data_IF_495879172716
#
_entry.id   IF_495879172716
#
_cell.length_a   1.000
_cell.length_b   1.000
_cell.length_c   1.000
_cell.angle_alpha   90.00
_cell.angle_beta   90.00
_cell.angle_gamma   90.00
#
_symmetry.space_group_name_H-M   'P 1'
#
loop_
_entity.id
_entity.type
_entity.pdbx_description
1 polymer ?
#
# COMPACT_ATOMS: atom_id res chain seq x y z
N UNK A 1 -10.30 27.62 13.00
CA UNK A 1 -9.08 27.10 11.94
C UNK A 1 -9.89 26.58 11.09
N UNK A 2 -9.31 26.44 9.63
CA UNK A 2 -10.47 26.20 8.81
C UNK A 2 -9.16 24.87 8.46
N UNK A 3 -9.89 23.43 8.13
CA UNK A 3 -9.64 22.30 7.91
C UNK A 3 -9.00 22.49 6.89
N UNK A 4 -7.15 22.05 6.77
CA UNK A 4 -6.66 21.78 5.38
C UNK A 4 -6.81 20.26 4.93
N UNK A 5 -7.53 20.43 4.31
CA UNK A 5 -8.15 19.05 3.33
C UNK A 5 -6.77 18.28 2.81
N UNK A 6 -5.74 19.12 2.96
CA UNK A 6 -4.52 18.20 2.27
C UNK A 6 -3.24 18.16 3.64
N UNK A 7 -3.69 18.12 4.93
CA UNK A 7 -3.06 18.14 5.98
C UNK A 7 -2.40 16.54 6.16
N UNK A 8 -1.34 15.94 5.90
CA UNK A 8 -0.80 14.96 6.21
C UNK A 8 -0.13 15.09 7.07
N UNK A 9 -0.05 14.07 8.29
CA UNK A 9 1.25 14.62 9.46
C UNK A 9 1.50 13.35 9.98
N UNK A 10 2.56 13.05 10.60
CA UNK A 10 2.62 11.96 11.59
C UNK A 10 2.15 11.38 12.46
N UNK A 11 1.05 12.70 13.16
CA UNK A 11 0.04 12.24 14.10
C UNK A 11 -1.54 11.76 14.14
N UNK A 12 -1.50 12.32 12.44
CA UNK A 12 -3.16 11.96 11.99
C UNK A 12 -2.95 10.51 10.69
N UNK A 13 -1.41 10.32 10.46
CA UNK A 13 -1.18 9.21 9.14
C UNK A 13 -0.80 7.78 9.59
N UNK A 14 -1.07 6.82 8.62
CA UNK A 14 -0.92 5.58 8.76
C UNK A 14 -0.17 5.05 7.29
N UNK A 15 0.62 4.21 6.86
CA UNK A 15 1.36 3.81 5.76
C UNK A 15 0.80 2.60 5.70
N UNK A 16 0.34 1.85 4.60
CA UNK A 16 -0.31 0.55 3.95
C UNK A 16 0.37 0.20 2.65
N UNK A 17 1.24 -0.53 2.86
CA UNK A 17 2.34 -1.39 1.91
C UNK A 17 1.28 -2.77 1.29
N UNK A 18 0.45 -2.86 0.52
CA UNK A 18 0.19 -3.91 -0.10
C UNK A 18 0.64 -4.52 -1.33
N UNK A 19 0.86 -5.85 -0.94
CA UNK A 19 1.53 -6.96 -1.37
C UNK A 19 2.73 -6.71 -2.45
N UNK A 20 3.81 -5.68 -1.46
CA UNK A 20 5.21 -5.67 -2.67
C UNK A 20 5.40 -6.90 -2.30
N UNK A 21 5.40 -8.12 -2.75
CA UNK A 21 6.07 -9.89 -2.41
C UNK A 21 6.74 -8.97 -4.06
N UNK A 22 7.76 -10.46 -4.15
CA UNK A 22 8.99 -10.74 -5.30
C UNK A 22 8.26 -11.14 -6.48
N UNK A 23 7.04 -12.12 -6.29
CA UNK A 23 6.27 -12.41 -7.57
C UNK A 23 5.58 -11.66 -7.82
N UNK A 24 4.91 -10.66 -7.33
CA UNK A 24 3.86 -9.89 -7.57
C UNK A 24 4.43 -8.74 -8.20
N UNK A 25 5.40 -8.46 -7.62
CA UNK A 25 6.58 -6.91 -8.59
C UNK A 25 7.18 -7.83 -9.80
N UNK A 26 7.34 -8.88 -9.82
CA UNK A 26 7.87 -10.06 -11.51
C UNK A 26 7.05 -9.15 -12.59
N UNK A 27 5.41 -9.13 -12.35
CA UNK A 27 4.95 -9.08 -12.98
C UNK A 27 4.52 -7.28 -13.54
N UNK A 28 5.25 -6.14 -12.42
CA UNK A 28 5.52 -5.12 -13.01
C UNK A 28 6.61 -4.52 -14.27
N UNK A 29 5.55 -3.69 -14.80
CA UNK A 29 6.33 -2.93 -16.33
C UNK A 29 6.13 -1.78 -16.52
N UNK A 30 5.21 -0.94 -15.38
CA UNK A 30 5.11 0.69 -15.54
C UNK A 30 5.90 1.53 -14.92
N UNK A 31 7.09 0.46 -14.10
CA UNK A 31 8.29 0.92 -13.42
C UNK A 31 9.47 0.28 -13.37
N UNK A 32 10.25 0.77 -13.32
CA UNK A 32 12.18 0.08 -13.52
C UNK A 32 11.98 -0.56 -11.97
N UNK A 33 12.42 -2.07 -11.81
CA UNK A 33 12.14 -2.09 -10.71
C UNK A 33 13.12 -2.08 -9.64
N UNK A 34 14.49 -1.80 -10.01
CA UNK A 34 15.17 -0.55 -8.60
C UNK A 34 14.97 0.44 -8.64
N UNK A 35 13.91 1.16 -9.19
CA UNK A 35 13.69 2.64 -8.85
C UNK A 35 12.74 2.63 -7.94
N UNK A 36 11.92 1.22 -7.93
CA UNK A 36 10.63 0.49 -7.51
C UNK A 36 11.20 0.12 -6.19
N UNK A 37 12.14 -0.87 -5.92
CA UNK A 37 12.53 -1.06 -4.49
C UNK A 37 13.29 -0.13 -3.93
N UNK A 38 14.11 0.79 -4.11
CA UNK A 38 14.74 2.02 -3.87
C UNK A 38 13.80 2.95 -3.01
N UNK A 39 12.37 3.71 -4.04
CA UNK A 39 11.13 4.17 -3.58
C UNK A 39 10.48 3.40 -2.23
N UNK A 40 10.59 2.13 -2.63
CA UNK A 40 10.07 1.54 -1.29
C UNK A 40 10.83 1.43 -0.12
N UNK A 41 11.93 1.39 -0.31
CA UNK A 41 12.85 1.06 1.22
C UNK A 41 12.40 2.85 1.99
N UNK A 42 13.25 3.51 1.03
CA UNK A 42 13.03 5.29 1.32
C UNK A 42 11.74 5.37 2.09
N UNK A 43 10.65 5.05 1.80
CA UNK A 43 9.47 5.03 2.15
C UNK A 43 8.96 4.91 3.35
N UNK A 44 9.63 3.11 3.65
CA UNK A 44 9.38 2.24 4.74
C UNK A 44 10.12 2.99 5.61
N UNK A 45 11.42 3.11 5.54
CA UNK A 45 12.50 4.02 6.17
C UNK A 45 11.69 4.93 6.94
N UNK A 46 11.43 5.65 6.26
CA UNK A 46 10.84 7.18 6.66
C UNK A 46 10.01 7.13 7.74
N UNK A 47 8.90 5.86 7.38
CA UNK A 47 7.74 5.94 7.81
C UNK A 47 8.01 5.14 9.51
N UNK A 48 9.24 4.78 9.67
CA UNK A 48 9.96 3.86 10.81
C UNK A 48 10.47 5.21 11.81
N UNK A 49 11.44 5.68 11.17
CA UNK A 49 12.21 7.41 11.33
C UNK A 49 11.20 7.77 12.17
N UNK A 50 9.98 8.46 11.47
CA UNK A 50 8.91 9.38 12.22
C UNK A 50 7.65 8.60 13.10
N UNK A 51 8.75 7.50 13.06
CA UNK A 51 7.06 6.64 13.91
C UNK A 51 5.87 6.85 13.62
N UNK A 52 5.42 6.25 12.33
CA UNK A 52 4.36 6.49 11.56
C UNK A 52 3.83 4.88 12.02
N UNK A 53 2.52 4.45 11.85
CA UNK A 53 1.85 3.14 11.85
C UNK A 53 2.11 2.81 10.68
N UNK A 54 2.20 1.26 10.51
CA UNK A 54 2.91 0.17 9.35
C UNK A 54 1.85 -0.38 9.38
N UNK A 55 0.91 -0.86 8.13
CA UNK A 55 0.43 -1.87 8.30
C UNK A 55 1.28 -2.79 6.99
N UNK A 56 1.50 -3.76 7.22
CA UNK A 56 1.88 -4.74 5.63
C UNK A 56 0.58 -5.84 5.36
N UNK A 57 0.65 -5.89 4.27
CA UNK A 57 -0.05 -7.37 3.76
C UNK A 57 0.35 -8.30 2.76
N UNK A 58 0.38 -9.37 2.35
CA UNK A 58 0.55 -10.21 1.14
C UNK A 58 -0.66 -10.96 0.92
N UNK A 59 -0.94 -11.26 -0.64
CA UNK A 59 -1.93 -12.05 -1.12
C UNK A 59 -1.51 -13.16 -1.52
N UNK A 60 -2.25 -14.82 -0.79
CA UNK A 60 -1.74 -15.84 -0.84
C UNK A 60 -0.10 -16.59 -0.44
N UNK A 61 0.14 -15.82 0.37
CA UNK A 61 1.56 -16.16 0.61
C UNK A 61 1.30 -17.29 1.97
N UNK A 62 0.34 -17.76 2.51
CA UNK A 62 0.22 -18.94 2.93
C UNK A 62 -0.37 -20.86 2.50
N UNK A 63 -1.08 -19.92 1.62
CA UNK A 63 -1.98 -20.55 0.65
C UNK A 63 -1.71 -20.86 -0.51
N UNK A 64 -1.23 -19.93 -1.54
CA UNK A 64 -1.19 -19.97 -2.80
C UNK A 64 0.22 -20.52 -3.70
N UNK A 65 0.06 -20.58 -5.02
CA UNK A 65 0.97 -20.85 -5.65
C UNK A 65 2.47 -19.53 -5.37
N UNK A 66 1.63 -18.35 -3.95
CA UNK A 66 2.46 -17.32 -4.11
C UNK A 66 3.04 -17.25 -2.61
N UNK A 67 3.74 -18.46 -2.41
CA UNK A 67 4.31 -18.46 -0.99
C UNK A 67 5.59 -17.92 -1.01
N UNK A 68 5.80 -16.18 -1.06
CA UNK A 68 6.28 -15.36 -1.51
C UNK A 68 6.28 -14.12 -0.62
N UNK A 69 7.72 -14.34 0.42
CA UNK A 69 7.46 -13.19 1.37
C UNK A 69 7.18 -11.69 0.80
N UNK A 70 7.58 -10.41 1.72
CA UNK A 70 7.50 -9.44 1.68
C UNK A 70 9.08 -9.08 0.79
N UNK A 71 8.87 -7.96 0.07
CA UNK A 71 10.08 -7.78 -0.64
C UNK A 71 10.99 -7.50 0.28
N UNK A 72 12.95 -7.41 0.34
CA UNK A 72 13.94 -7.19 1.30
C UNK A 72 13.94 -5.67 1.81
N UNK A 73 13.42 -5.01 0.76
CA UNK A 73 13.00 -3.49 0.88
C UNK A 73 12.22 -3.04 1.83
N UNK A 74 11.22 -4.12 2.53
CA UNK A 74 10.43 -3.72 3.46
C UNK A 74 10.61 -4.28 4.72
N UNK A 75 10.77 -5.71 4.47
CA UNK A 75 11.26 -7.02 5.28
C UNK A 75 12.14 -6.87 6.02
N UNK A 76 13.30 -5.96 5.35
CA UNK A 76 14.63 -5.70 6.43
C UNK A 76 14.42 -4.62 7.52
N UNK A 77 13.39 -3.59 6.95
CA UNK A 77 13.00 -2.07 7.95
C UNK A 77 12.08 -2.84 8.99
N UNK A 78 11.09 -3.92 8.69
CA UNK A 78 10.43 -4.36 9.72
C UNK A 78 10.60 -5.93 10.07
N UNK A 79 11.64 -6.09 10.40
CA UNK A 79 11.81 -7.78 10.67
C UNK A 79 10.35 -8.43 11.48
N UNK A 80 10.29 -7.38 12.26
CA UNK A 80 9.01 -8.06 13.75
C UNK A 80 7.71 -8.02 13.12
N UNK A 81 7.34 -7.66 12.32
CA UNK A 81 6.08 -6.80 11.67
C UNK A 81 5.64 -8.59 10.61
N UNK A 82 4.59 -9.06 10.84
CA UNK A 82 3.91 -9.89 10.66
C UNK A 82 3.11 -9.32 9.30
N UNK A 83 3.07 -9.54 8.16
CA UNK A 83 2.32 -9.40 7.43
C UNK A 83 0.61 -10.07 7.09
N UNK A 84 -0.53 -9.19 7.34
CA UNK A 84 -1.73 -9.88 7.29
C UNK A 84 -1.82 -10.18 5.64
N UNK A 85 -1.73 -11.88 5.45
CA UNK A 85 -2.06 -11.89 4.52
C UNK A 85 -3.64 -12.88 4.85
N UNK A 86 -3.73 -12.82 3.10
CA UNK A 86 -5.27 -12.89 2.63
C UNK A 86 -5.27 -13.34 0.80
N UNK A 87 -6.63 -14.30 0.90
CA UNK A 87 -6.52 -14.33 -0.93
C UNK A 87 -7.57 -13.48 -1.37
N UNK A 88 -8.25 -12.63 -1.07
CA UNK A 88 -8.86 -11.61 -2.01
C UNK A 88 -7.80 -10.11 -2.16
N UNK A 89 -8.30 -9.75 -3.39
CA UNK A 89 -7.08 -8.78 -4.02
C UNK A 89 -7.77 -7.40 -3.37
N UNK A 90 -8.82 -7.69 -2.66
CA UNK A 90 -9.04 -5.86 -1.88
C UNK A 90 -8.95 -6.71 -0.81
N UNK A 91 -8.05 -6.01 -0.12
CA UNK A 91 -7.17 -5.63 1.39
C UNK A 91 -8.21 -5.29 2.28
N UNK A 92 -8.85 -4.80 2.12
CA UNK A 92 -9.81 -3.66 3.25
C UNK A 92 -10.62 -4.29 4.30
N UNK A 93 -11.57 -5.38 3.42
CA UNK A 93 -11.77 -6.11 4.59
C UNK A 93 -11.16 -6.85 5.97
N UNK A 94 -9.97 -7.10 5.52
CA UNK A 94 -8.79 -7.87 6.00
C UNK A 94 -7.99 -6.60 6.78
N UNK A 95 -7.67 -5.61 6.72
CA UNK A 95 -7.38 -4.44 7.31
C UNK A 95 -7.82 -3.62 8.14
N UNK A 96 -9.70 -3.34 8.25
CA UNK A 96 -10.20 -2.69 8.40
C UNK A 96 -10.24 -2.45 10.09
N UNK A 97 -9.56 -3.43 10.91
CA UNK A 97 -9.98 -3.76 12.39
C UNK A 97 -8.30 -3.11 12.56
N UNK A 98 -7.51 -3.30 11.93
CA UNK A 98 -6.22 -3.02 12.39
C UNK A 98 -5.99 -1.91 12.55
N UNK A 99 -6.77 -1.17 10.60
CA UNK A 99 -6.79 0.47 10.75
C UNK A 99 -7.43 1.53 11.84
N UNK A 100 -8.73 0.93 12.17
CA UNK A 100 -9.23 1.46 13.05
C UNK A 100 -8.78 1.21 14.76
N UNK A 101 -7.95 0.42 14.94
CA UNK A 101 -7.62 0.24 16.32
C UNK A 101 -5.96 1.40 16.01
N UNK A 102 -5.77 2.01 15.00
CA UNK A 102 -4.75 3.10 14.87
C UNK A 102 -5.42 4.40 14.98
N UNK A 103 -6.70 4.91 15.27
CA UNK A 103 -7.30 5.86 15.35
C UNK A 103 -6.81 7.02 14.35
N UNK A 104 -6.39 6.29 13.17
CA UNK A 104 -5.83 7.73 11.98
C UNK A 104 -7.09 7.26 10.59
N UNK A 105 -7.13 8.20 10.08
CA UNK A 105 -8.22 8.83 9.34
C UNK A 105 -7.41 9.32 7.58
N UNK A 106 -6.49 9.03 7.77
CA UNK A 106 -5.31 9.25 6.82
C UNK A 106 -4.71 8.22 6.48
N UNK A 107 -5.15 7.46 5.50
CA UNK A 107 -4.11 6.35 4.88
C UNK A 107 -3.52 6.73 3.49
N UNK A 108 -1.85 6.60 4.06
CA UNK A 108 -0.96 6.33 3.06
C UNK A 108 -0.54 4.94 2.10
N UNK A 109 -1.67 5.26 0.61
CA UNK A 109 -1.12 3.60 0.16
C UNK A 109 -0.26 3.59 -0.56
N UNK A 110 0.23 2.62 -0.75
CA UNK A 110 1.72 2.24 -1.55
C UNK A 110 1.31 0.33 -2.23
N UNK A 111 0.80 -0.16 -3.57
CA UNK A 111 0.90 -1.39 -3.86
C UNK A 111 1.27 -1.71 -5.12
N UNK A 112 1.11 -2.78 -4.74
CA UNK A 112 1.17 -4.07 -6.42
C UNK A 112 -0.04 -4.71 -6.36
N UNK A 113 -0.71 -4.93 -7.75
CA UNK A 113 -1.00 -3.99 -8.39
C UNK A 113 -1.48 -3.02 -8.16
N UNK A 114 -1.83 -2.01 -8.79
CA UNK A 114 -1.93 -0.53 -8.74
C UNK A 114 -3.57 -0.71 -8.90
N UNK A 115 -3.95 -1.49 -10.36
CA UNK A 115 -5.10 -1.55 -10.81
C UNK A 115 -5.68 -2.32 -10.41
N UNK A 116 -5.38 -3.41 -9.42
CA UNK A 116 -6.00 -4.82 -8.51
C UNK A 116 -5.96 -4.45 -7.17
N UNK A 117 -5.06 -4.68 -6.07
CA UNK A 117 -4.72 -4.83 -4.78
C UNK A 117 -5.02 -3.57 -4.45
N UNK A 118 -4.69 -2.37 -4.97
CA UNK A 118 -4.16 -1.13 -4.38
C UNK A 118 -5.20 -0.31 -4.82
N UNK A 119 -6.38 -0.61 -6.01
CA UNK A 119 -6.82 0.50 -6.07
C UNK A 119 -8.53 -0.07 -6.03
N UNK A 120 -8.49 -1.54 -5.26
CA UNK A 120 -9.71 -2.03 -4.86
C UNK A 120 -9.84 -1.50 -3.56
N UNK A 121 -8.66 -1.54 -2.42
CA UNK A 121 -8.55 -1.07 -1.05
C UNK A 121 -8.85 0.16 -1.22
N UNK A 122 -8.34 1.08 -1.27
CA UNK A 122 -8.57 1.95 -1.66
C UNK A 122 -9.69 2.72 -1.97
N UNK A 123 -10.01 2.46 -2.99
CA UNK A 123 -11.78 2.55 -3.55
C UNK A 123 -12.75 2.26 -2.10
N UNK A 124 -12.50 1.09 -1.44
CA UNK A 124 -12.94 0.51 -0.39
C UNK A 124 -12.54 1.52 0.75
N UNK A 125 -11.82 2.11 1.09
CA UNK A 125 -10.85 2.63 2.25
C UNK A 125 -12.01 4.28 2.25
N UNK A 126 -11.80 4.56 0.99
CA UNK A 126 -12.64 6.33 0.42
C UNK A 126 -14.51 5.97 1.13
N UNK A 127 -14.55 4.74 0.21
CA UNK A 127 -15.82 4.38 0.72
C UNK A 127 -16.50 4.11 2.27
N UNK A 128 -15.66 3.83 2.89
CA UNK A 128 -15.82 4.20 4.16
C UNK A 128 -15.59 5.37 5.16
N UNK A 129 -15.14 6.33 4.25
CA UNK A 129 -14.93 7.95 4.93
C UNK A 129 -13.46 7.98 4.84
N UNK A 130 -12.54 7.14 5.29
CA UNK A 130 -11.04 7.39 4.93
C UNK A 130 -10.41 8.27 3.92
N UNK A 131 -9.41 9.26 4.35
CA UNK A 131 -8.38 9.84 3.45
C UNK A 131 -7.66 9.37 3.01
N UNK A 132 -7.60 8.60 1.63
CA UNK A 132 -6.57 7.88 1.10
C UNK A 132 -5.55 8.63 0.12
N UNK A 133 -3.94 8.77 0.11
CA UNK A 133 -2.84 9.42 0.17
C UNK A 133 -2.21 8.32 -0.75
N UNK A 134 -2.36 7.83 -2.69
CA UNK A 134 -1.70 7.47 -2.96
C UNK A 134 -0.15 7.58 -3.70
N UNK A 135 0.71 7.32 -2.98
CA UNK A 135 2.09 6.81 -3.53
C UNK A 135 2.40 6.02 -4.35
N UNK A 136 2.81 6.93 -5.61
CA UNK A 136 2.72 6.23 -6.99
C UNK A 136 4.04 5.74 -7.41
N UNK A 137 5.42 6.42 -6.78
CA UNK A 137 6.42 5.94 -7.59
C UNK A 137 6.61 5.03 -6.33
N UNK A 138 5.95 4.48 -5.11
CA UNK A 138 6.22 2.95 -4.86
C UNK A 138 5.22 2.03 -5.00
N UNK A 139 4.24 2.38 -6.15
CA UNK A 139 3.46 1.21 -6.32
C UNK A 139 3.76 1.06 -8.11
N UNK A 140 3.43 0.11 -8.83
CA UNK A 140 3.42 -0.35 -9.96
C UNK A 140 1.97 -1.22 -10.71
N UNK A 141 1.49 -1.28 -11.89
CA UNK A 141 0.82 -2.01 -12.41
C UNK A 141 1.68 -3.02 -12.98
N UNK A 142 0.85 -3.65 -14.21
CA UNK A 142 1.27 -5.08 -15.49
C UNK A 142 1.76 -4.62 -16.44
N UNK A 143 1.17 -2.76 -17.00
CA UNK A 143 1.77 -1.99 -17.65
C UNK A 143 1.22 -1.23 -17.44
N UNK A 144 2.26 0.03 -17.96
CA UNK A 144 2.39 1.71 -17.99
C UNK A 144 0.67 1.91 -17.98
N UNK A 145 -0.31 1.38 -19.18
CA UNK A 145 -1.46 1.88 -18.81
C UNK A 145 -2.38 1.18 -17.95
N UNK A 146 -2.24 0.01 -17.68
CA UNK A 146 -3.04 -0.20 -16.35
C UNK A 146 -2.71 0.29 -15.07
N UNK A 147 -1.51 0.91 -15.01
CA UNK A 147 -1.15 1.71 -13.90
C UNK A 147 -1.90 3.61 -13.70
N UNK A 148 -1.34 3.98 -14.92
CA UNK A 148 -2.18 5.40 -15.47
C UNK A 148 -3.43 4.99 -15.59
N UNK A 149 -4.56 3.99 -15.97
CA UNK A 149 -5.62 3.76 -16.06
C UNK A 149 -6.11 3.83 -14.33
N UNK A 150 -5.65 3.27 -13.70
CA UNK A 150 -5.77 3.15 -12.33
C UNK A 150 -5.77 4.32 -11.55
N UNK A 151 -4.50 4.96 -11.44
CA UNK A 151 -4.75 6.26 -11.06
C UNK A 151 -5.48 7.18 -11.35
N UNK A 152 -5.75 7.22 -12.76
CA UNK A 152 -7.03 7.85 -13.04
C UNK A 152 -8.65 7.48 -12.31
N UNK A 153 -8.83 6.54 -12.17
CA UNK A 153 -9.86 5.74 -11.22
C UNK A 153 -10.03 6.24 -9.93
N UNK A 154 -8.40 6.16 -9.68
CA UNK A 154 -8.48 6.65 -8.17
C UNK A 154 -8.53 8.00 -8.09
N UNK A 155 -8.15 9.16 -8.99
CA UNK A 155 -8.23 10.46 -8.71
C UNK A 155 -9.54 10.67 -8.94
N UNK A 156 -10.46 9.67 -9.75
CA UNK A 156 -11.91 10.45 -9.91
C UNK A 156 -13.36 9.71 -8.82
N UNK A 157 -12.53 8.78 -7.77
CA UNK A 157 -13.11 8.69 -6.40
C UNK A 157 -12.37 9.58 -5.24
N UNK A 158 -11.82 10.65 -5.59
CA UNK A 158 -11.33 11.00 -3.73
C UNK A 158 -9.87 11.11 -3.88
#
# INVERSE_FOLDING_TARGET
MTDNPNEVTVDNSLLILIDHQPWVAFGVHSIDPSLLSNNLEGLASSAKALDVPVILTTVGAEAGRLKDPLMRAVADVFPDKTPIDRTSTNAWTDIREAVEATGRKTLLMAGLWTEVCLAQTAISALADGYRVFFVSDCSGGLTVESHEDAKRRLVQVG
#
